data_IF_523528013166
#
_entry.id   IF_523528013166
#
_cell.length_a   1.000
_cell.length_b   1.000
_cell.length_c   1.000
_cell.angle_alpha   90.00
_cell.angle_beta   90.00
_cell.angle_gamma   90.00
#
_symmetry.space_group_name_H-M   'P 1'
#
loop_
_entity.id
_entity.type
_entity.pdbx_description
1 polymer ?
#
# COMPACT_ATOMS: atom_id res chain seq x y z
N UNK A 1 6.13 14.64 -6.47
CA UNK A 1 6.09 15.96 -5.60
C UNK A 1 5.07 16.23 -4.41
N UNK A 2 3.90 16.62 -4.63
CA UNK A 2 2.75 17.34 -3.82
C UNK A 2 1.68 16.23 -3.73
N UNK A 3 1.78 15.19 -4.16
CA UNK A 3 0.77 14.21 -4.61
C UNK A 3 1.11 12.94 -3.71
N UNK A 4 2.91 12.71 -3.47
CA UNK A 4 2.90 11.83 -2.89
C UNK A 4 3.13 11.84 -1.07
N UNK A 5 2.88 12.93 -0.60
CA UNK A 5 2.97 13.55 0.72
C UNK A 5 1.89 12.79 1.24
N UNK A 6 0.26 12.78 1.15
CA UNK A 6 -0.67 11.71 1.54
C UNK A 6 -0.22 10.49 1.86
N UNK A 7 0.20 10.30 0.45
CA UNK A 7 -0.08 8.36 0.31
C UNK A 7 1.47 8.20 1.43
N UNK A 8 2.50 8.52 0.92
CA UNK A 8 3.70 8.81 2.84
C UNK A 8 3.19 9.26 3.85
N UNK A 9 2.36 9.66 4.07
CA UNK A 9 2.30 10.00 5.37
C UNK A 9 0.69 8.98 5.89
N UNK A 10 0.39 8.49 5.35
CA UNK A 10 -0.57 7.72 5.54
C UNK A 10 0.46 6.50 5.50
N UNK A 11 1.62 5.87 4.72
CA UNK A 11 2.55 4.90 5.05
C UNK A 11 2.98 5.23 6.68
N UNK A 12 3.67 6.22 6.71
CA UNK A 12 4.24 6.14 8.21
C UNK A 12 3.43 6.05 9.01
N UNK A 13 2.30 7.48 9.16
CA UNK A 13 1.04 6.73 9.86
C UNK A 13 0.86 5.18 10.26
N UNK A 14 0.64 4.85 9.27
CA UNK A 14 0.33 3.28 9.94
C UNK A 14 1.46 2.14 9.89
N UNK A 15 2.83 2.64 9.51
CA UNK A 15 4.06 1.97 10.00
C UNK A 15 4.38 1.86 11.56
N UNK A 16 4.18 3.39 11.70
CA UNK A 16 4.66 3.43 13.55
C UNK A 16 2.99 3.25 14.53
N UNK A 17 1.85 3.48 13.45
CA UNK A 17 0.94 2.65 14.73
C UNK A 17 1.25 1.74 14.75
N UNK A 18 1.44 0.70 13.61
CA UNK A 18 1.49 -0.90 13.88
C UNK A 18 2.90 -1.37 14.63
N UNK A 19 4.00 -1.32 14.76
CA UNK A 19 5.00 -0.69 15.33
C UNK A 19 5.14 -0.29 16.63
N UNK A 20 4.00 0.27 17.23
CA UNK A 20 3.93 0.87 18.49
C UNK A 20 2.94 -0.02 19.14
N UNK A 21 2.15 -0.51 18.10
CA UNK A 21 1.11 -1.86 19.04
C UNK A 21 2.54 -3.08 19.00
N UNK A 22 3.09 -3.26 17.90
CA UNK A 22 4.06 -4.72 17.83
C UNK A 22 4.34 -4.14 19.38
N UNK A 23 5.19 -2.87 19.87
CA UNK A 23 6.36 -2.78 21.06
C UNK A 23 5.16 -3.06 21.97
N UNK A 24 3.70 -2.43 22.18
CA UNK A 24 3.36 -2.74 23.49
C UNK A 24 2.41 -4.21 23.54
N UNK A 25 3.02 -5.10 22.72
CA UNK A 25 2.14 -6.12 22.77
C UNK A 25 3.13 -7.34 23.04
N UNK A 26 4.64 -6.81 22.38
CA UNK A 26 5.97 -7.85 23.32
C UNK A 26 6.94 -7.31 24.59
N UNK A 27 6.08 -6.37 25.21
CA UNK A 27 6.28 -5.50 26.36
C UNK A 27 8.06 -5.15 26.16
N UNK A 28 8.71 -4.86 25.28
CA UNK A 28 9.97 -5.14 24.68
C UNK A 28 10.31 -4.25 23.48
N UNK A 29 11.47 -3.27 23.69
CA UNK A 29 11.98 -2.73 22.70
C UNK A 29 12.37 -2.73 21.06
N UNK A 30 12.54 -4.16 21.03
CA UNK A 30 12.78 -4.81 20.47
C UNK A 30 11.63 -5.20 19.47
N UNK A 31 11.15 -4.83 17.78
CA UNK A 31 10.33 -5.49 17.55
C UNK A 31 10.79 -6.13 16.41
N UNK A 32 10.00 -7.84 16.64
CA UNK A 32 10.22 -9.19 16.17
C UNK A 32 9.68 -8.79 14.46
N UNK A 33 10.89 -9.30 13.99
CA UNK A 33 10.98 -8.85 12.67
C UNK A 33 9.74 -9.22 11.70
N UNK A 34 9.40 -10.36 12.09
CA UNK A 34 7.48 -10.80 11.74
C UNK A 34 6.47 -9.59 11.88
N UNK A 35 7.12 -8.97 12.99
CA UNK A 35 5.94 -8.06 13.00
C UNK A 35 6.36 -6.34 12.97
N UNK A 36 7.69 -6.02 12.08
CA UNK A 36 8.03 -5.24 11.38
C UNK A 36 7.29 -5.56 9.80
N UNK A 37 7.60 -6.66 9.47
CA UNK A 37 6.69 -7.32 8.43
C UNK A 37 5.11 -7.09 8.15
N UNK A 38 4.67 -7.51 9.14
CA UNK A 38 3.54 -7.72 9.31
C UNK A 38 2.67 -5.76 9.12
N UNK A 39 3.72 -4.70 9.81
CA UNK A 39 4.13 -3.35 9.66
C UNK A 39 3.75 -2.96 7.97
N UNK A 40 5.40 -3.37 7.58
CA UNK A 40 5.52 -2.62 6.23
C UNK A 40 4.14 -3.72 5.36
N UNK A 41 3.95 -4.64 5.29
CA UNK A 41 2.92 -5.32 4.50
C UNK A 41 1.44 -4.50 4.64
N UNK A 42 0.94 -4.36 6.14
CA UNK A 42 -0.04 -3.27 6.04
C UNK A 42 -0.39 -1.74 5.97
N UNK A 43 1.34 -1.28 5.95
CA UNK A 43 0.84 0.02 5.70
C UNK A 43 1.55 0.27 3.92
N UNK A 44 1.68 -0.52 3.45
CA UNK A 44 1.79 -1.23 1.75
C UNK A 44 0.06 -0.86 1.20
N UNK A 45 -0.32 -2.07 2.51
CA UNK A 45 -2.14 -1.69 1.60
C UNK A 45 -2.96 -0.25 1.73
N UNK A 46 -2.40 0.00 2.99
CA UNK A 46 -2.94 1.41 3.47
C UNK A 46 -2.49 2.07 2.78
N UNK A 47 -1.45 2.60 2.17
CA UNK A 47 -0.99 3.50 0.59
C UNK A 47 -1.87 3.20 -0.55
N UNK A 48 -1.47 1.91 -0.71
CA UNK A 48 -2.72 1.27 -1.88
C UNK A 48 -4.13 1.93 -1.49
N UNK A 49 -4.80 1.55 -0.77
CA UNK A 49 -6.31 2.28 -0.42
C UNK A 49 -6.70 4.00 -0.56
N UNK A 50 -5.46 4.72 -0.28
CA UNK A 50 -5.48 6.25 -0.37
C UNK A 50 -4.87 6.37 -1.56
N UNK A 51 -4.01 5.76 -2.72
CA UNK A 51 -3.64 6.25 -3.78
C UNK A 51 -4.59 5.49 -5.31
N UNK A 52 -5.08 4.71 -4.68
CA UNK A 52 -5.37 4.01 -5.86
C UNK A 52 -6.62 4.84 -6.55
N UNK A 53 -7.70 5.67 -5.91
CA UNK A 53 -8.84 6.86 -6.24
C UNK A 53 -7.76 7.69 -7.59
N UNK A 54 -6.76 8.17 -6.80
CA UNK A 54 -5.87 9.19 -7.66
C UNK A 54 -5.25 8.55 -8.80
N UNK A 55 -5.06 7.29 -9.08
CA UNK A 55 -4.32 6.63 -10.10
C UNK A 55 -5.42 6.35 -11.16
N UNK A 56 -6.29 5.83 -10.56
CA UNK A 56 -8.28 5.26 -11.66
C UNK A 56 -8.49 6.34 -12.27
N UNK A 57 -8.47 7.75 -11.38
CA UNK A 57 -8.83 8.79 -12.36
C UNK A 57 -7.91 9.62 -13.34
N UNK A 58 -6.13 9.49 -13.30
CA UNK A 58 -5.90 9.74 -14.03
C UNK A 58 -5.37 8.88 -15.25
N UNK A 59 -5.57 7.63 -15.01
CA UNK A 59 -5.84 6.35 -16.03
C UNK A 59 -6.93 7.17 -16.82
N UNK A 60 -7.99 7.33 -16.59
CA UNK A 60 -9.24 7.63 -17.55
C UNK A 60 -8.88 9.01 -18.25
N UNK A 61 -8.58 10.10 -17.27
CA UNK A 61 -8.18 11.33 -17.54
C UNK A 61 -7.33 11.33 -19.16
N UNK A 62 -6.03 9.52 -19.21
CA UNK A 62 -4.91 10.12 -20.13
C UNK A 62 -5.68 9.05 -21.39
N UNK A 63 -6.59 7.86 -20.79
CA UNK A 63 -6.92 7.24 -21.92
C UNK A 63 -8.63 7.88 -22.39
N UNK A 64 -9.21 8.97 -22.23
CA UNK A 64 -10.21 9.85 -22.72
C UNK A 64 -9.63 10.85 -23.65
N UNK A 65 -10.24 11.12 -25.24
CA UNK A 65 -9.96 12.09 -25.85
C UNK A 65 -9.74 13.47 -25.03
N UNK A 66 -8.65 14.08 -25.73
CA UNK A 66 -8.39 15.24 -26.10
C UNK A 66 -9.62 16.69 -25.96
N UNK A 67 -9.71 17.15 -24.35
CA UNK A 67 -11.28 17.93 -23.99
C UNK A 67 -12.45 17.22 -23.78
N UNK A 68 -12.34 16.00 -23.66
CA UNK A 68 -13.87 14.93 -22.81
C UNK A 68 -14.12 15.76 -21.65
N UNK A 69 -12.66 15.80 -20.60
CA UNK A 69 -13.08 15.89 -19.40
C UNK A 69 -12.05 17.57 -19.09
N UNK A 70 -13.49 18.57 -19.63
CA UNK A 70 -13.50 20.28 -19.72
C UNK A 70 -12.59 20.71 -18.42
N UNK A 71 -13.06 20.16 -17.25
CA UNK A 71 -12.64 20.36 -15.52
C UNK A 71 -11.41 19.42 -15.32
N UNK A 72 -10.59 18.60 -15.92
CA UNK A 72 -9.74 17.90 -15.41
C UNK A 72 -10.35 16.62 -14.50
N UNK A 73 -9.33 16.28 -13.64
CA UNK A 73 -9.76 15.18 -12.91
C UNK A 73 -11.25 15.51 -12.08
N UNK A 74 -11.24 16.53 -11.65
CA UNK A 74 -12.55 16.98 -11.06
C UNK A 74 -13.86 16.49 -11.96
N UNK A 75 -14.36 16.63 -13.51
CA UNK A 75 -15.06 15.87 -14.35
C UNK A 75 -15.35 14.35 -14.62
N UNK A 76 -13.25 14.12 -14.57
CA UNK A 76 -14.20 12.81 -14.69
C UNK A 76 -14.17 11.84 -13.20
N UNK A 77 -13.91 12.70 -11.76
CA UNK A 77 -14.48 11.84 -10.70
C UNK A 77 -16.21 12.30 -10.95
N UNK A 78 -16.85 12.83 -11.04
CA UNK A 78 -18.22 13.59 -10.87
C UNK A 78 -19.11 12.53 -11.99
N UNK A 79 -18.15 12.12 -13.19
CA UNK A 79 -18.79 11.05 -14.12
C UNK A 79 -18.70 10.06 -13.50
N UNK A 80 -17.31 9.59 -13.20
CA UNK A 80 -17.08 8.14 -12.33
C UNK A 80 -18.16 8.07 -11.32
N UNK A 81 -18.57 8.72 -10.57
CA UNK A 81 -19.42 8.71 -9.46
C UNK A 81 -20.58 8.37 -9.69
N UNK A 82 -21.04 8.80 -11.35
CA UNK A 82 -22.53 9.01 -11.66
C UNK A 82 -22.72 7.63 -12.86
N UNK A 83 -21.54 7.17 -13.32
CA UNK A 83 -21.78 6.19 -14.04
C UNK A 83 -21.65 4.98 -13.57
N UNK A 84 -20.43 5.28 -12.41
CA UNK A 84 -20.60 3.61 -12.23
C UNK A 84 -20.32 3.34 -10.81
N UNK A 85 -20.29 4.68 -10.09
CA UNK A 85 -20.47 4.80 -8.71
C UNK A 85 -19.01 4.29 -7.88
N UNK A 86 -18.97 4.39 -6.45
CA UNK A 86 -17.84 5.22 -5.88
C UNK A 86 -16.96 3.48 -6.03
N UNK A 87 -17.18 2.23 -5.95
CA UNK A 87 -16.51 1.01 -6.52
C UNK A 87 -15.43 0.93 -7.58
N UNK A 88 -16.04 2.35 -8.19
CA UNK A 88 -15.31 2.03 -9.53
C UNK A 88 -13.71 2.84 -9.40
N UNK A 89 -13.63 3.20 -8.52
CA UNK A 89 -12.38 3.91 -8.01
C UNK A 89 -11.30 3.12 -7.32
N UNK A 90 -12.14 1.79 -7.13
CA UNK A 90 -11.21 0.80 -7.30
C UNK A 90 -11.17 -0.64 -8.25
N UNK A 91 -11.65 0.19 -9.60
CA UNK A 91 -11.48 -1.00 -10.30
C UNK A 91 -10.41 -1.20 -10.76
N UNK A 92 -9.51 -2.47 -10.70
CA UNK A 92 -8.22 -2.94 -11.31
C UNK A 92 -7.23 -3.11 -9.87
N UNK A 93 -7.68 -3.18 -8.48
CA UNK A 93 -7.46 -3.57 -7.44
C UNK A 93 -6.98 -5.11 -7.36
N UNK A 94 -7.52 -6.05 -8.14
CA UNK A 94 -6.90 -7.04 -8.66
C UNK A 94 -5.60 -7.08 -9.14
N UNK A 95 -5.38 -6.21 -10.35
CA UNK A 95 -4.08 -5.97 -11.04
C UNK A 95 -3.09 -5.76 -10.38
N UNK A 96 -3.30 -4.81 -9.40
CA UNK A 96 -2.31 -4.30 -8.19
C UNK A 96 -2.02 -4.77 -7.15
N UNK A 97 -3.12 -5.67 -6.94
CA UNK A 97 -2.78 -7.68 -5.51
C UNK A 97 -2.28 -8.56 -7.05
N UNK A 98 -2.49 -8.84 -7.52
CA UNK A 98 -1.67 -9.74 -8.68
C UNK A 98 -0.28 -9.29 -8.87
N UNK A 99 -0.07 -7.74 -9.07
CA UNK A 99 1.43 -7.29 -8.95
C UNK A 99 1.96 -7.26 -7.35
N UNK A 100 1.41 -7.15 -6.54
CA UNK A 100 1.46 -6.91 -5.13
C UNK A 100 1.98 -7.83 -4.65
N UNK A 101 1.16 -9.47 -4.98
CA UNK A 101 1.46 -10.36 -4.28
C UNK A 101 2.72 -11.61 -4.84
N UNK A 102 3.19 -11.23 -5.56
CA UNK A 102 4.27 -11.74 -6.27
C UNK A 102 5.49 -10.94 -5.40
N UNK A 103 5.68 -9.60 -5.05
CA UNK A 103 6.67 -8.81 -4.53
C UNK A 103 6.51 -9.06 -3.37
N UNK A 104 5.52 -8.96 -2.76
CA UNK A 104 5.30 -8.99 -1.55
C UNK A 104 5.47 -10.53 -0.91
N UNK A 105 5.74 -11.59 -1.61
CA UNK A 105 5.57 -13.08 -1.82
C UNK A 105 6.80 -13.05 -1.21
N UNK A 106 7.69 -12.79 -2.57
CA UNK A 106 9.45 -12.86 -2.34
C UNK A 106 10.20 -11.99 -1.32
N UNK A 107 9.77 -11.27 -1.34
CA UNK A 107 10.18 -10.60 0.29
C UNK A 107 9.90 -11.44 1.45
N UNK A 108 8.37 -11.44 1.51
CA UNK A 108 7.82 -12.59 2.46
C UNK A 108 9.27 -13.97 2.56
N UNK A 109 9.44 -14.59 1.26
CA UNK A 109 10.25 -15.79 1.29
C UNK A 109 11.52 -15.08 1.87
N UNK A 110 11.74 -13.85 1.31
CA UNK A 110 13.67 -13.54 1.46
C UNK A 110 13.92 -13.29 3.29
N UNK A 111 12.71 -13.14 4.15
CA UNK A 111 12.99 -12.74 4.94
C UNK A 111 12.99 -13.96 6.09
N UNK A 112 11.96 -14.53 5.36
CA UNK A 112 11.65 -16.11 5.79
C UNK A 112 13.18 -16.87 5.51
N UNK A 113 14.09 -16.94 4.56
CA UNK A 113 15.50 -17.18 4.46
C UNK A 113 16.14 -16.91 5.53
N UNK A 114 16.53 -15.22 5.72
CA UNK A 114 16.92 -14.86 6.63
C UNK A 114 16.87 -14.88 8.02
N UNK A 115 15.71 -15.38 8.24
CA UNK A 115 15.12 -15.31 10.24
C UNK A 115 15.76 -16.70 9.82
N UNK A 116 15.49 -18.08 9.47
CA UNK A 116 16.28 -19.59 8.83
C UNK A 116 17.88 -19.57 8.97
N UNK A 117 18.17 -18.56 8.01
CA UNK A 117 19.85 -18.23 8.38
C UNK A 117 20.70 -17.60 9.27
N UNK A 118 20.09 -16.69 10.20
CA UNK A 118 20.23 -16.24 10.82
C UNK A 118 19.92 -17.04 12.48
N UNK A 119 18.95 -17.58 12.47
CA UNK A 119 18.51 -18.77 13.82
C UNK A 119 19.41 -19.70 13.61
N UNK A 120 20.17 -20.34 12.31
CA UNK A 120 21.19 -20.88 12.27
C UNK A 120 22.54 -20.89 12.40
N UNK A 121 23.21 -19.87 12.09
CA UNK A 121 24.60 -19.23 12.96
C UNK A 121 24.52 -18.52 14.25
N UNK A 122 23.26 -18.01 14.80
CA UNK A 122 23.09 -17.63 16.05
C UNK A 122 21.99 -18.11 16.88
N UNK A 123 22.01 -19.14 17.35
CA UNK A 123 20.66 -19.76 17.80
C UNK A 123 20.75 -19.70 19.51
N UNK A 124 22.01 -18.80 19.87
CA UNK A 124 21.84 -18.43 21.48
C UNK A 124 21.98 -16.92 21.41
N UNK A 125 21.23 -15.75 21.25
CA UNK A 125 20.90 -14.49 21.29
C UNK A 125 19.93 -14.22 20.68
#
# INVERSE_FOLDING_TARGET
MIRDLPANGAYFVTYEYIQAQAKRLTGSNEVSMAATLLAGGSSGIAYWIVGMPADVLKSRLQTSPPGYYKHGVRSAFKDLMKTEGPLALYRGISAVMIRAFPANAACFFGIELVNKAFNKIAPNF
#
